data_IF_877787349874
#
_entry.id   IF_877787349874
#
_cell.length_a   1.000
_cell.length_b   1.000
_cell.length_c   1.000
_cell.angle_alpha   90.00
_cell.angle_beta   90.00
_cell.angle_gamma   90.00
#
_symmetry.space_group_name_H-M   'P 1'
#
loop_
_entity.id
_entity.type
_entity.pdbx_description
1 polymer ?
#
# COMPACT_ATOMS: atom_id res chain seq x y z
N UNK A 1 -11.75 -3.55 9.39
CA UNK A 1 -11.48 -4.36 7.75
C UNK A 1 -12.23 -5.40 8.16
N UNK A 2 -13.62 -4.83 7.68
CA UNK A 2 -14.73 -6.05 7.82
C UNK A 2 -15.18 -6.00 6.39
N UNK A 3 -14.72 -5.58 5.64
CA UNK A 3 -14.43 -5.40 3.81
C UNK A 3 -13.43 -5.41 3.16
N UNK A 4 -11.86 -5.69 3.89
CA UNK A 4 -11.31 -6.06 2.66
C UNK A 4 -10.33 -7.35 3.29
N UNK A 5 -10.50 -8.40 1.90
CA UNK A 5 -9.92 -9.54 1.82
C UNK A 5 -8.18 -9.55 2.21
N UNK A 6 -7.56 -10.00 2.96
CA UNK A 6 -6.34 -10.07 3.12
C UNK A 6 -5.63 -11.98 3.28
N UNK A 7 -5.50 -12.18 1.98
CA UNK A 7 -4.69 -13.25 2.40
C UNK A 7 -3.40 -14.08 2.80
N UNK A 8 -3.28 -15.18 3.04
CA UNK A 8 -2.38 -15.75 3.78
C UNK A 8 -0.88 -15.03 3.73
N UNK A 9 -0.09 -15.19 4.96
CA UNK A 9 1.13 -15.25 4.54
C UNK A 9 1.75 -13.97 4.41
N UNK A 10 1.14 -12.65 4.59
CA UNK A 10 1.37 -11.67 4.66
C UNK A 10 2.04 -10.87 5.72
N UNK A 11 2.71 -9.72 5.48
CA UNK A 11 2.79 -9.14 6.68
C UNK A 11 2.51 -7.43 6.31
N UNK A 12 1.69 -7.06 7.59
CA UNK A 12 1.14 -5.44 7.42
C UNK A 12 1.77 -4.91 8.83
N UNK A 13 2.23 -3.87 8.89
CA UNK A 13 2.79 -3.18 9.86
C UNK A 13 2.39 -1.50 9.73
N UNK A 14 1.97 -0.86 10.68
CA UNK A 14 1.48 0.57 10.81
C UNK A 14 1.18 1.16 9.37
N UNK A 15 0.06 0.67 8.88
CA UNK A 15 -0.37 0.90 7.26
C UNK A 15 -1.80 1.02 7.99
N UNK A 16 -2.76 2.47 6.73
CA UNK A 16 -3.71 2.49 6.31
C UNK A 16 -4.15 2.27 5.29
N UNK A 17 -5.68 0.93 5.31
CA UNK A 17 -5.87 0.55 4.13
C UNK A 17 -7.58 1.17 3.99
N UNK A 18 -8.33 1.91 3.24
CA UNK A 18 -9.62 2.45 2.80
C UNK A 18 -10.11 0.69 3.22
N UNK A 19 -11.03 1.33 2.36
CA UNK A 19 -12.77 0.45 2.03
C UNK A 19 -12.62 -0.59 1.05
N UNK A 20 -12.66 -1.75 1.09
CA UNK A 20 -12.73 -2.98 -0.12
C UNK A 20 -11.63 -3.30 -0.40
N UNK A 21 -10.44 -3.59 -0.01
CA UNK A 21 -9.50 -4.09 -0.96
C UNK A 21 -9.08 -5.49 -0.66
N UNK A 22 -8.90 -5.84 -1.79
CA UNK A 22 -8.24 -7.14 -1.98
C UNK A 22 -6.71 -7.05 -2.07
N UNK A 23 -6.37 -8.00 -0.99
CA UNK A 23 -4.73 -8.54 -0.87
C UNK A 23 -4.40 -9.67 -1.12
N UNK A 24 -3.54 -10.27 -2.51
CA UNK A 24 -3.11 -11.60 -2.42
C UNK A 24 -1.96 -12.01 -1.43
N UNK A 25 -1.79 -13.55 -1.58
CA UNK A 25 -0.79 -13.64 -0.61
C UNK A 25 0.30 -13.73 -0.58
N UNK A 26 1.09 -13.61 0.59
CA UNK A 26 2.58 -12.63 0.57
C UNK A 26 2.30 -11.06 0.46
N UNK A 27 0.89 -11.07 0.64
CA UNK A 27 1.69 -9.11 0.92
C UNK A 27 2.39 -8.31 1.46
N UNK A 28 3.51 -7.54 1.50
CA UNK A 28 4.09 -7.04 2.51
C UNK A 28 3.79 -5.58 2.13
N UNK A 29 3.13 -4.55 3.10
CA UNK A 29 3.16 -3.16 3.55
C UNK A 29 4.34 -3.68 4.41
N UNK A 30 5.60 -2.80 4.22
CA UNK A 30 7.00 -2.34 4.56
C UNK A 30 6.60 -1.04 5.87
N UNK A 31 7.03 -0.65 6.82
CA UNK A 31 6.98 0.20 7.79
C UNK A 31 8.41 0.78 8.11
N UNK A 32 8.31 1.79 8.46
CA UNK A 32 9.75 2.80 8.45
C UNK A 32 9.60 3.99 9.43
N UNK A 33 10.57 4.02 10.45
CA UNK A 33 10.48 5.27 11.29
C UNK A 33 10.76 6.54 11.04
N UNK A 34 10.74 7.37 11.31
CA UNK A 34 10.84 8.92 10.95
C UNK A 34 11.12 8.79 9.12
N UNK A 35 10.14 8.43 9.36
CA UNK A 35 9.86 8.42 7.35
C UNK A 35 9.48 10.57 7.27
N UNK A 36 10.15 10.80 6.01
CA UNK A 36 10.25 11.91 5.57
C UNK A 36 9.06 11.46 3.87
N UNK A 37 7.90 12.18 4.13
CA UNK A 37 6.68 12.32 2.68
C UNK A 37 6.73 13.78 2.19
N UNK A 38 7.09 13.83 1.20
CA UNK A 38 6.68 15.12 -0.11
C UNK A 38 5.64 14.83 -0.24
N UNK A 39 4.65 15.71 0.44
CA UNK A 39 3.01 15.80 -0.23
C UNK A 39 3.21 17.16 -1.02
N UNK A 40 3.21 17.45 -2.26
CA UNK A 40 3.18 18.69 -2.62
C UNK A 40 3.96 19.70 -2.47
N UNK A 41 5.38 19.26 -2.19
CA UNK A 41 6.21 20.11 -2.40
C UNK A 41 6.67 20.39 -1.08
N UNK A 42 6.00 19.52 0.06
CA UNK A 42 6.02 19.90 1.36
C UNK A 42 6.20 18.20 2.06
N UNK A 43 7.81 18.61 2.97
CA UNK A 43 8.03 17.59 3.81
C UNK A 43 7.26 17.54 4.90
N UNK A 44 6.43 16.28 5.40
CA UNK A 44 6.01 15.76 6.66
C UNK A 44 6.85 14.89 7.12
N UNK A 45 6.97 14.94 8.44
CA UNK A 45 7.58 13.63 9.30
C UNK A 45 6.37 13.35 9.99
N UNK A 46 6.94 11.99 9.75
CA UNK A 46 6.13 10.93 10.56
C UNK A 46 7.07 9.66 11.07
N UNK A 47 6.21 9.54 12.66
CA UNK A 47 7.15 8.93 13.92
C UNK A 47 7.24 7.62 12.99
N UNK A 48 6.50 6.78 12.72
CA UNK A 48 6.38 5.96 12.48
C UNK A 48 5.11 5.49 11.05
N UNK A 49 5.39 5.20 9.93
CA UNK A 49 4.18 4.84 8.89
C UNK A 49 4.75 3.60 7.81
N UNK A 50 3.60 2.92 7.74
CA UNK A 50 3.92 1.92 6.52
C UNK A 50 2.95 2.17 5.04
N UNK A 51 2.41 1.40 4.56
CA UNK A 51 1.89 1.67 3.16
C UNK A 51 0.28 2.42 3.47
N UNK A 52 0.10 3.13 2.78
CA UNK A 52 -1.68 3.67 2.44
C UNK A 52 -1.61 3.21 1.40
N UNK A 53 -3.14 2.22 1.34
CA UNK A 53 -3.99 2.37 0.43
C UNK A 53 -5.00 2.93 0.34
N UNK A 54 -5.61 3.56 -0.76
CA UNK A 54 -7.08 3.91 -0.45
C UNK A 54 -8.05 2.70 -0.97
N UNK A 55 -9.48 2.99 -1.34
CA UNK A 55 -10.87 2.43 -1.56
C UNK A 55 -10.53 1.49 -2.33
N UNK A 56 -10.88 0.07 -2.62
CA UNK A 56 -11.21 -0.57 -3.88
C UNK A 56 -9.82 -0.59 -4.96
N UNK A 57 -9.08 -1.30 -3.83
CA UNK A 57 -7.45 -1.73 -4.49
C UNK A 57 -7.73 -3.15 -4.71
N UNK A 58 -7.25 -3.96 -5.88
CA UNK A 58 -7.14 -5.35 -5.98
C UNK A 58 -5.37 -5.40 -6.67
N UNK A 59 -4.54 -6.01 -5.27
CA UNK A 59 -3.82 -6.31 -4.94
C UNK A 59 -3.15 -7.61 -4.91
N UNK A 60 -2.29 -8.10 -5.99
CA UNK A 60 -1.82 -9.38 -6.33
C UNK A 60 -0.94 -9.91 -5.13
N UNK A 61 -0.63 -11.39 -5.83
CA UNK A 61 -0.10 -12.14 -4.69
C UNK A 61 1.82 -11.87 -4.43
N UNK A 62 2.46 -11.84 -2.99
CA UNK A 62 4.09 -11.40 -3.26
C UNK A 62 3.99 -10.14 -3.87
N UNK A 63 3.21 -8.93 -3.28
CA UNK A 63 3.66 -8.06 -4.13
C UNK A 63 3.77 -6.96 -2.61
N UNK A 64 4.93 -6.16 -2.56
CA UNK A 64 5.82 -4.82 -1.51
C UNK A 64 5.32 -3.90 -2.02
N UNK A 65 5.03 -3.27 -1.19
CA UNK A 65 5.07 -1.85 -0.75
C UNK A 65 5.56 -1.43 0.20
N UNK A 66 6.72 -0.27 -0.32
CA UNK A 66 7.58 0.42 0.38
C UNK A 66 6.42 1.56 1.75
N UNK A 67 7.35 1.42 2.46
CA UNK A 67 7.17 2.37 3.77
C UNK A 67 6.87 3.91 3.07
N UNK A 68 5.49 4.65 3.74
CA UNK A 68 5.14 6.19 3.23
C UNK A 68 4.47 6.03 1.52
N UNK A 69 4.51 4.74 0.99
CA UNK A 69 4.02 5.21 -0.16
C UNK A 69 2.72 4.66 -0.38
N UNK A 70 1.82 5.27 -1.25
CA UNK A 70 0.09 5.62 -1.44
C UNK A 70 0.12 5.20 -2.83
N UNK A 71 -0.71 3.76 -2.48
CA UNK A 71 -1.73 3.29 -3.51
C UNK A 71 -2.84 4.21 -3.26
N UNK A 72 -3.26 4.87 -4.59
CA UNK A 72 -4.51 5.50 -4.18
C UNK A 72 -5.85 4.81 -4.27
N UNK A 73 -6.80 5.09 -5.02
CA UNK A 73 -7.88 4.08 -5.10
C UNK A 73 -8.49 3.86 -6.59
N UNK A 74 -8.87 2.22 -6.28
CA UNK A 74 -9.54 1.95 -7.36
C UNK A 74 -8.33 1.33 -8.58
N UNK A 75 -7.33 1.13 -7.67
CA UNK A 75 -5.72 0.83 -8.30
C UNK A 75 -5.64 -0.94 -8.72
N UNK A 76 -5.06 -1.75 -9.62
CA UNK A 76 -4.48 -3.23 -9.69
C UNK A 76 -2.89 -3.18 -9.74
N UNK A 77 -2.79 -4.02 -8.86
CA UNK A 77 -1.13 -4.14 -8.95
C UNK A 77 -1.29 -6.46 -9.44
N UNK A 78 -0.52 -6.19 -10.43
CA UNK A 78 -0.03 -8.09 -10.46
C UNK A 78 0.64 -8.18 -9.75
N UNK A 79 0.58 -9.50 -9.40
CA UNK A 79 1.44 -10.39 -8.80
C UNK A 79 3.10 -10.46 -8.78
N UNK A 80 4.01 -10.21 -7.36
CA UNK A 80 5.43 -10.22 -7.72
C UNK A 80 5.96 -8.73 -7.72
N UNK A 81 5.23 -7.33 -8.00
CA UNK A 81 5.54 -6.28 -8.38
C UNK A 81 5.96 -5.42 -6.40
N UNK A 82 6.90 -4.76 -6.91
CA UNK A 82 7.81 -4.13 -5.73
C UNK A 82 7.35 -2.26 -6.11
N UNK A 83 6.54 -2.17 -4.74
CA UNK A 83 5.35 -0.69 -5.58
C UNK A 83 6.35 0.44 -4.36
N UNK A 84 7.25 1.21 -5.33
CA UNK A 84 8.36 1.82 -4.66
C UNK A 84 8.21 3.60 -4.89
N UNK A 85 7.03 3.89 -5.58
CA UNK A 85 6.01 5.31 -5.57
C UNK A 85 4.67 5.09 -5.79
N UNK A 86 4.39 6.13 -5.80
CA UNK A 86 2.92 6.14 -5.10
C UNK A 86 2.17 5.84 -6.50
N UNK A 87 1.01 5.40 -6.60
CA UNK A 87 0.10 5.30 -7.67
C UNK A 87 -0.80 6.55 -7.78
N UNK A 88 -1.22 6.87 -8.65
CA UNK A 88 -2.43 7.76 -9.21
C UNK A 88 -3.74 6.63 -9.06
N UNK A 89 -4.64 7.61 -8.85
CA UNK A 89 -6.24 6.60 -9.09
C UNK A 89 -6.36 5.90 -10.63
N UNK A 90 -6.31 4.50 -10.45
CA UNK A 90 -7.23 3.61 -11.78
C UNK A 90 -5.81 3.58 -12.53
N UNK A 91 -4.59 3.61 -11.43
CA UNK A 91 -3.32 2.63 -12.35
C UNK A 91 -3.74 1.36 -12.47
N UNK A 92 -2.91 0.63 -13.33
CA UNK A 92 -2.79 -0.64 -13.63
C UNK A 92 -0.88 -0.94 -13.54
N UNK A 93 -0.66 -1.46 -12.80
CA UNK A 93 0.63 -1.93 -12.44
C UNK A 93 0.78 -3.52 -13.15
N UNK A 94 1.54 -4.06 -14.21
CA UNK A 94 1.26 -4.93 -14.64
C UNK A 94 2.83 -5.82 -14.32
#
# INVERSE_FOLDING_TARGET
MNDCRISSQGQISNSVFGSNNTLGPGFIAEEKEHLEINLNSKIHKAPKLGAILGDDNRIGGRVLVKAGVMIAVNCQVESGNTIYRDLSRDSVVL
#
